data_IF_055752067137
#
_entry.id   IF_055752067137
#
_cell.length_a   1.000
_cell.length_b   1.000
_cell.length_c   1.000
_cell.angle_alpha   90.00
_cell.angle_beta   90.00
_cell.angle_gamma   90.00
#
_symmetry.space_group_name_H-M   'P 1'
#
loop_
_entity.id
_entity.type
_entity.pdbx_description
1 polymer ?
#
# COMPACT_ATOMS: atom_id res chain seq x y z
N UNK A 1 -0.51 8.91 1.24
CA UNK A 1 1.06 8.74 1.19
C UNK A 1 1.67 8.48 2.62
N UNK A 2 1.64 9.78 2.69
CA UNK A 2 2.03 10.50 4.08
C UNK A 2 1.77 10.07 5.40
N UNK A 3 0.25 9.59 5.54
CA UNK A 3 -0.32 9.10 6.58
C UNK A 3 -0.11 7.37 6.53
N UNK A 4 0.40 7.25 5.92
CA UNK A 4 0.78 5.40 6.07
C UNK A 4 2.33 5.59 6.46
N UNK A 5 3.15 6.55 6.12
CA UNK A 5 4.78 6.52 6.45
C UNK A 5 4.13 6.81 7.90
N UNK A 6 3.48 7.12 8.43
CA UNK A 6 3.41 8.10 9.81
C UNK A 6 2.60 6.75 10.83
N UNK A 7 1.89 6.00 10.27
CA UNK A 7 1.22 4.73 10.89
C UNK A 7 2.08 3.28 10.68
N UNK A 8 3.01 2.89 9.77
CA UNK A 8 4.16 2.27 9.50
C UNK A 8 5.57 2.98 10.76
N UNK A 9 5.51 4.12 10.90
CA UNK A 9 6.46 4.56 12.06
C UNK A 9 5.83 4.39 13.54
N UNK A 10 4.32 4.84 13.57
CA UNK A 10 4.10 4.17 14.97
C UNK A 10 3.81 2.67 15.34
N UNK A 11 3.24 1.74 14.42
CA UNK A 11 3.62 0.48 14.38
C UNK A 11 5.52 -0.32 15.01
N UNK A 12 6.24 0.63 13.69
CA UNK A 12 7.60 0.20 14.57
C UNK A 12 7.97 0.30 15.58
N UNK A 13 7.58 1.44 16.10
CA UNK A 13 8.39 2.11 17.55
C UNK A 13 6.69 1.14 18.98
N UNK A 14 5.89 1.05 18.43
CA UNK A 14 5.08 0.24 19.24
C UNK A 14 5.97 -1.10 19.09
N UNK A 15 5.78 -1.55 18.41
CA UNK A 15 6.61 -3.12 18.23
C UNK A 15 8.14 -3.10 18.82
N UNK A 16 8.93 -1.98 19.08
CA UNK A 16 10.34 -2.37 19.39
C UNK A 16 9.99 -1.57 21.02
N UNK A 17 8.69 -1.20 21.20
CA UNK A 17 8.45 -0.69 22.51
C UNK A 17 8.01 -1.95 23.65
N UNK A 18 7.10 -2.89 22.88
CA UNK A 18 6.69 -3.98 22.73
C UNK A 18 7.83 -5.40 23.51
N UNK A 19 8.58 -5.07 22.35
CA UNK A 19 9.68 -6.26 22.22
C UNK A 19 10.65 -6.20 23.10
N UNK A 20 11.01 -4.83 23.60
CA UNK A 20 12.50 -4.10 24.62
C UNK A 20 12.33 -3.90 25.29
N UNK A 21 10.89 -3.79 26.15
CA UNK A 21 10.43 -2.93 27.18
C UNK A 21 10.72 -4.27 27.92
N UNK A 22 10.69 -3.69 29.16
CA UNK A 22 11.17 -4.44 30.31
C UNK A 22 10.27 -5.45 31.14
N UNK A 23 8.91 -5.61 30.52
CA UNK A 23 7.78 -6.28 30.61
C UNK A 23 8.08 -7.74 30.99
N UNK A 24 8.04 -8.00 32.14
CA UNK A 24 7.95 -9.48 32.39
C UNK A 24 6.85 -10.32 32.24
N UNK A 25 6.72 -10.71 30.76
CA UNK A 25 5.81 -11.42 30.17
C UNK A 25 6.36 -12.49 29.65
N UNK A 26 5.59 -13.85 30.44
CA UNK A 26 6.21 -15.05 29.94
C UNK A 26 6.46 -15.35 28.62
N UNK A 27 7.48 -16.28 28.36
CA UNK A 27 7.82 -16.04 27.34
C UNK A 27 6.66 -16.45 25.32
N UNK A 28 6.10 -17.89 26.34
CA UNK A 28 5.12 -18.26 25.40
C UNK A 28 4.30 -16.59 25.12
N UNK A 29 4.04 -15.56 25.82
CA UNK A 29 3.19 -14.32 25.53
C UNK A 29 4.39 -13.94 24.71
N UNK A 30 5.19 -13.58 24.83
CA UNK A 30 6.33 -12.83 23.49
C UNK A 30 6.37 -13.49 22.64
N UNK A 31 6.62 -14.68 22.39
CA UNK A 31 6.04 -15.27 21.29
C UNK A 31 5.06 -15.18 20.49
N UNK A 32 3.57 -15.22 20.78
CA UNK A 32 2.57 -14.56 20.53
C UNK A 32 3.05 -13.13 19.66
N UNK A 33 3.25 -12.20 20.61
CA UNK A 33 3.25 -10.89 20.10
C UNK A 33 4.03 -10.79 19.28
N UNK A 34 5.43 -11.45 19.32
CA UNK A 34 6.47 -11.00 17.90
C UNK A 34 5.55 -11.60 16.65
N UNK A 35 4.81 -12.84 16.80
CA UNK A 35 4.11 -13.52 15.53
C UNK A 35 3.00 -12.34 14.91
N UNK A 36 2.39 -11.84 16.37
CA UNK A 36 1.36 -10.66 15.29
C UNK A 36 1.99 -9.83 15.09
N UNK A 37 2.91 -9.17 15.47
CA UNK A 37 3.45 -7.96 15.39
C UNK A 37 4.21 -7.81 13.48
N UNK A 38 4.63 -9.11 13.61
CA UNK A 38 4.75 -9.47 12.06
C UNK A 38 3.87 -9.62 11.17
N UNK A 39 2.75 -10.50 11.74
CA UNK A 39 1.70 -10.39 11.04
C UNK A 39 1.22 -8.67 10.19
N UNK A 40 0.90 -8.38 11.20
CA UNK A 40 0.85 -6.88 11.31
C UNK A 40 1.49 -5.74 10.36
N UNK A 41 2.55 -6.09 10.62
CA UNK A 41 3.82 -5.37 9.61
C UNK A 41 3.82 -5.40 8.24
N UNK A 42 3.43 -6.42 7.95
CA UNK A 42 3.17 -7.86 6.73
C UNK A 42 2.17 -7.33 5.99
N UNK A 43 0.93 -7.40 6.62
CA UNK A 43 -0.45 -6.75 6.04
C UNK A 43 -0.22 -5.24 5.77
N UNK A 44 0.45 -4.25 6.92
CA UNK A 44 0.20 -3.04 6.32
C UNK A 44 1.43 -2.67 5.13
N UNK A 45 2.52 -3.45 4.97
CA UNK A 45 3.06 -3.56 3.50
C UNK A 45 2.33 -3.43 2.61
N UNK A 46 1.64 -4.74 2.76
CA UNK A 46 0.76 -5.01 1.67
C UNK A 46 -0.11 -4.44 1.06
N UNK A 47 -1.31 -4.01 2.21
CA UNK A 47 -1.78 -2.81 1.69
C UNK A 47 -1.30 -1.44 1.44
N UNK A 48 -0.14 -1.16 1.90
CA UNK A 48 0.40 -0.06 1.40
C UNK A 48 0.50 0.21 -0.07
N UNK A 49 1.16 -1.16 -0.49
CA UNK A 49 1.26 -1.24 -1.88
C UNK A 49 -0.02 -1.80 -3.04
N UNK A 50 -0.82 -2.29 -2.27
CA UNK A 50 -2.26 -2.46 -3.07
C UNK A 50 -2.83 -1.19 -4.08
N UNK A 51 -3.26 0.01 -2.71
CA UNK A 51 -3.43 1.45 -3.30
C UNK A 51 -2.79 1.84 -4.60
N UNK A 52 -1.26 1.74 -4.33
CA UNK A 52 -0.64 2.12 -5.60
C UNK A 52 -0.35 1.75 -6.59
N UNK A 53 -0.85 0.32 -6.46
CA UNK A 53 -1.19 -0.51 -7.90
C UNK A 53 -2.48 -0.65 -8.27
N UNK A 54 -3.38 -0.43 -7.34
CA UNK A 54 -4.92 0.24 -8.35
C UNK A 54 -4.53 1.52 -8.95
N UNK A 55 -4.26 2.60 -8.38
CA UNK A 55 -4.55 3.42 -8.63
C UNK A 55 -3.49 3.85 -10.03
N UNK A 56 -1.79 3.12 -10.35
CA UNK A 56 -1.48 3.23 -10.90
C UNK A 56 -1.87 2.25 -12.51
N UNK A 57 -2.61 1.33 -11.93
CA UNK A 57 -3.23 0.83 -13.07
C UNK A 57 -4.73 1.24 -14.09
N UNK A 58 -5.48 1.91 -12.69
CA UNK A 58 -6.36 3.24 -13.12
C UNK A 58 -5.58 4.57 -13.93
N UNK A 59 -4.68 4.58 -13.63
CA UNK A 59 -3.70 5.80 -14.51
C UNK A 59 -3.43 4.99 -15.58
N UNK A 60 -2.80 3.95 -16.16
CA UNK A 60 -2.56 3.45 -17.39
C UNK A 60 -3.60 3.35 -18.43
N UNK A 61 -5.00 2.28 -17.41
CA UNK A 61 -5.98 2.04 -18.20
C UNK A 61 -6.38 3.79 -18.80
N UNK A 62 -6.45 4.69 -17.79
CA UNK A 62 -6.91 6.56 -18.72
C UNK A 62 -6.47 6.75 -19.79
N UNK A 63 -5.35 6.87 -19.61
CA UNK A 63 -4.05 6.76 -20.47
C UNK A 63 -4.13 6.27 -21.96
N UNK A 64 -4.36 5.11 -21.92
CA UNK A 64 -4.63 4.18 -22.82
C UNK A 64 -6.29 3.83 -23.39
N UNK A 65 -6.38 4.71 -22.73
CA UNK A 65 -8.42 4.51 -22.95
C UNK A 65 -8.65 6.19 -24.01
N UNK A 66 -7.97 7.10 -22.93
CA UNK A 66 -7.87 8.54 -23.81
C UNK A 66 -6.66 8.54 -25.09
N UNK A 67 -5.67 7.69 -25.21
CA UNK A 67 -5.62 7.63 -26.40
C UNK A 67 -6.14 6.87 -27.60
N UNK A 68 -6.87 5.97 -27.25
CA UNK A 68 -7.87 5.01 -27.84
C UNK A 68 -9.15 5.63 -28.23
N UNK A 69 -9.49 6.66 -27.67
CA UNK A 69 -10.42 7.22 -28.24
C UNK A 69 -10.28 8.74 -28.64
N UNK A 70 -9.14 9.35 -28.68
CA UNK A 70 -8.39 10.56 -29.63
C UNK A 70 -8.12 9.66 -30.90
N UNK A 71 -7.56 8.86 -31.00
CA UNK A 71 -7.02 8.26 -32.13
C UNK A 71 -8.52 7.49 -33.15
N UNK A 72 -9.42 6.79 -32.24
CA UNK A 72 -10.59 6.91 -33.27
C UNK A 72 -11.89 7.74 -33.46
N UNK A 73 -12.15 8.71 -32.50
CA UNK A 73 -13.49 9.61 -32.38
C UNK A 73 -12.45 10.46 -33.21
N UNK A 74 -11.50 11.43 -32.41
CA UNK A 74 -10.54 12.65 -32.77
C UNK A 74 -10.48 12.86 -34.28
N UNK A 75 -9.31 12.11 -34.44
CA UNK A 75 -8.29 11.53 -35.84
C UNK A 75 -8.95 11.18 -36.79
N UNK A 76 -10.19 10.37 -36.80
CA UNK A 76 -10.45 9.53 -37.64
C UNK A 76 -11.76 11.06 -38.32
N UNK A 77 -12.07 11.75 -37.38
CA UNK A 77 -13.26 13.13 -37.82
C UNK A 77 -12.45 14.15 -38.55
N UNK A 78 -11.37 14.55 -38.32
CA UNK A 78 -10.41 15.37 -38.65
C UNK A 78 -10.17 14.49 -39.98
N UNK A 79 -9.93 13.42 -40.55
CA UNK A 79 -9.46 12.90 -41.73
C UNK A 79 -10.78 12.20 -42.59
N UNK A 80 -11.83 12.94 -42.28
CA UNK A 80 -13.00 12.98 -43.26
C UNK A 80 -13.05 13.93 -43.88
N UNK A 81 -13.41 13.85 -45.27
CA UNK A 81 -13.71 15.43 -46.05
C UNK A 81 -14.81 15.80 -45.87
#
# INVERSE_FOLDING_TARGET
MFARIIVGILIGLAAGLFLHGKFSLEEKTLKIIQIFVGIVAIGFIASSFMFGAVYGVLAVAEIAGGYFAYTKLVQVQVSKP
#
